data_IF_815253621471
#
_entry.id   IF_815253621471
#
_cell.length_a   1.000
_cell.length_b   1.000
_cell.length_c   1.000
_cell.angle_alpha   90.00
_cell.angle_beta   90.00
_cell.angle_gamma   90.00
#
_symmetry.space_group_name_H-M   'P 1'
#
loop_
_entity.id
_entity.type
_entity.pdbx_description
1 polymer ?
#
# COMPACT_ATOMS: atom_id res chain seq x y z
N UNK A 1 52.78 52.22 26.47
CA UNK A 1 51.60 51.68 26.71
C UNK A 1 50.72 51.50 25.10
N UNK A 2 50.79 52.90 24.39
CA UNK A 2 49.76 53.01 23.04
C UNK A 2 50.37 52.01 22.20
N UNK A 3 51.69 52.03 21.84
CA UNK A 3 52.08 51.22 20.36
C UNK A 3 52.02 49.87 20.63
N UNK A 4 51.66 48.75 21.72
CA UNK A 4 51.57 47.63 21.62
C UNK A 4 50.16 46.64 21.60
N UNK A 5 49.30 47.84 21.76
CA UNK A 5 47.73 47.77 21.53
C UNK A 5 47.48 47.67 20.01
N UNK A 6 47.70 48.82 19.03
CA UNK A 6 47.92 48.60 17.83
C UNK A 6 48.38 47.61 17.21
N UNK A 7 50.10 47.16 17.69
CA UNK A 7 50.12 45.95 16.83
C UNK A 7 49.52 44.49 16.86
N UNK A 8 48.93 44.31 18.70
CA UNK A 8 48.04 43.67 18.72
C UNK A 8 46.60 43.42 18.32
N UNK A 9 46.00 44.60 17.45
CA UNK A 9 45.05 44.56 17.17
C UNK A 9 44.85 44.29 15.52
N UNK A 10 45.96 45.00 14.65
CA UNK A 10 46.87 44.45 13.51
C UNK A 10 46.88 42.32 13.51
N UNK A 11 47.73 41.89 14.66
CA UNK A 11 47.34 40.50 14.47
C UNK A 11 46.25 40.22 14.06
N UNK A 12 45.80 40.38 15.59
CA UNK A 12 44.33 39.83 15.56
C UNK A 12 43.31 40.02 14.09
N UNK A 13 43.02 41.35 13.47
CA UNK A 13 42.66 41.50 12.38
C UNK A 13 43.35 40.92 10.70
N UNK A 14 44.45 40.44 11.43
CA UNK A 14 45.44 39.44 9.96
C UNK A 14 44.80 38.12 10.02
N UNK A 15 44.62 37.43 11.56
CA UNK A 15 44.60 36.08 11.62
C UNK A 15 42.59 36.38 11.21
N UNK A 16 42.00 37.25 11.79
CA UNK A 16 40.42 36.94 11.28
C UNK A 16 40.01 37.10 9.73
N UNK A 17 41.07 37.77 9.23
CA UNK A 17 40.85 38.01 7.77
C UNK A 17 41.57 36.32 7.57
N UNK A 18 42.83 36.00 7.56
CA UNK A 18 43.10 34.71 7.19
C UNK A 18 41.99 33.57 7.80
N UNK A 19 41.27 33.60 8.73
CA UNK A 19 40.56 32.70 9.30
C UNK A 19 39.34 32.88 8.20
N UNK A 20 38.77 33.53 7.99
CA UNK A 20 37.71 33.90 7.06
C UNK A 20 37.94 33.32 5.38
N UNK A 21 38.88 33.56 5.28
CA UNK A 21 39.45 33.36 3.99
C UNK A 21 39.72 31.78 3.36
N UNK A 22 39.76 30.96 4.20
CA UNK A 22 39.50 29.61 4.21
C UNK A 22 38.67 28.99 3.41
N UNK A 23 38.59 28.95 1.95
CA UNK A 23 37.64 28.04 1.40
C UNK A 23 36.57 26.78 2.29
N UNK A 24 35.86 26.98 2.60
CA UNK A 24 35.07 25.86 3.16
C UNK A 24 35.93 24.19 2.57
N UNK A 25 36.37 23.25 3.43
CA UNK A 25 36.61 22.34 3.35
C UNK A 25 35.80 22.09 2.31
N UNK A 26 36.18 20.97 1.06
CA UNK A 26 35.25 20.53 -0.10
C UNK A 26 34.43 19.31 0.69
N UNK A 27 33.08 19.95 0.47
CA UNK A 27 32.35 18.82 0.73
C UNK A 27 32.52 17.33 1.20
N UNK A 28 32.75 16.17 2.07
CA UNK A 28 33.28 15.22 1.77
C UNK A 28 32.47 14.64 1.14
N UNK A 29 33.02 13.54 -0.07
CA UNK A 29 32.49 12.62 -1.14
C UNK A 29 31.10 12.07 -0.46
N UNK A 30 30.09 12.10 -1.11
CA UNK A 30 28.94 11.23 -0.27
C UNK A 30 29.47 9.87 -0.30
N UNK A 31 28.69 8.89 0.97
CA UNK A 31 29.48 8.25 1.08
C UNK A 31 29.27 6.56 0.31
N UNK A 32 29.57 5.49 -0.06
CA UNK A 32 29.64 4.90 -1.18
C UNK A 32 28.35 4.21 -1.01
N UNK A 33 27.26 4.37 -2.17
CA UNK A 33 26.09 3.49 -1.98
C UNK A 33 26.33 2.10 -2.35
N UNK A 34 25.81 1.52 -1.24
CA UNK A 34 25.20 0.22 -1.21
C UNK A 34 24.30 0.19 -1.36
N UNK A 35 24.17 -1.28 -1.88
CA UNK A 35 22.78 -2.20 -2.67
C UNK A 35 21.61 -2.15 -1.52
N UNK A 36 20.74 -1.76 -1.87
CA UNK A 36 19.53 -2.18 -0.85
C UNK A 36 18.41 -3.22 -1.45
N UNK A 37 18.05 -4.24 -1.38
CA UNK A 37 17.32 -5.24 -1.75
C UNK A 37 15.81 -5.53 -0.98
N UNK A 38 14.97 -5.29 -1.70
CA UNK A 38 13.54 -6.09 -1.47
C UNK A 38 13.44 -7.28 -1.56
N UNK A 39 13.00 -7.84 -0.19
CA UNK A 39 12.44 -9.44 -0.80
C UNK A 39 10.78 -9.83 -0.49
N UNK A 40 10.39 -10.25 -1.23
CA UNK A 40 9.50 -10.95 -0.47
C UNK A 40 9.28 -11.82 0.80
N UNK A 41 8.13 -11.70 1.58
CA UNK A 41 7.94 -12.84 2.91
C UNK A 41 8.89 -13.77 2.68
N UNK A 42 8.98 -14.49 1.76
CA UNK A 42 9.91 -16.08 1.48
C UNK A 42 11.00 -16.00 1.47
N UNK A 43 11.77 -13.85 1.23
CA UNK A 43 13.08 -14.21 1.15
C UNK A 43 13.91 -14.50 -0.17
N UNK A 44 12.53 -14.28 -1.10
CA UNK A 44 12.93 -14.10 -3.02
C UNK A 44 13.16 -12.87 -3.19
N UNK A 45 13.93 -12.32 -3.82
CA UNK A 45 14.27 -11.17 -4.52
C UNK A 45 13.00 -10.40 -5.20
N UNK A 46 12.09 -9.54 -4.61
CA UNK A 46 11.26 -8.57 -5.73
C UNK A 46 12.01 -7.50 -6.31
N UNK A 47 12.98 -6.81 -5.70
CA UNK A 47 13.78 -5.79 -6.25
C UNK A 47 14.92 -5.38 -5.54
N UNK A 48 16.04 -5.08 -6.04
CA UNK A 48 17.09 -4.11 -6.16
C UNK A 48 17.19 -2.84 -6.79
N UNK A 49 18.33 -1.94 -5.93
CA UNK A 49 19.02 -0.93 -6.39
C UNK A 49 19.68 -0.89 -7.37
N UNK A 50 20.51 -1.95 -8.15
CA UNK A 50 21.51 -2.30 -8.76
C UNK A 50 20.69 -2.43 -9.87
N UNK A 51 19.38 -3.33 -10.01
CA UNK A 51 18.58 -3.40 -11.24
C UNK A 51 17.44 -1.81 -11.73
N UNK A 52 18.24 -0.51 -11.25
CA UNK A 52 17.39 0.43 -11.31
C UNK A 52 16.24 1.15 -10.95
N UNK A 53 16.14 1.93 -11.19
CA UNK A 53 14.75 2.87 -10.20
C UNK A 53 13.30 1.80 -10.01
N UNK A 54 12.79 1.72 -9.13
CA UNK A 54 11.48 0.72 -8.93
C UNK A 54 10.48 1.08 -9.85
N UNK A 55 10.74 -0.25 -10.68
CA UNK A 55 9.15 0.24 -12.40
C UNK A 55 7.87 -0.38 -11.60
N UNK A 56 7.93 -0.63 -10.75
CA UNK A 56 6.59 -1.88 -10.37
C UNK A 56 5.79 -0.75 -9.38
N UNK A 57 4.59 -0.37 -8.77
CA UNK A 57 4.05 0.65 -8.12
C UNK A 57 4.32 -0.09 -6.64
N UNK A 58 4.18 -1.75 -6.43
CA UNK A 58 4.63 -2.50 -5.21
C UNK A 58 5.77 -2.00 -4.55
N UNK A 59 6.70 -1.81 -5.61
CA UNK A 59 8.11 -1.55 -4.68
C UNK A 59 7.96 0.01 -4.20
N UNK A 60 7.58 1.03 -4.86
CA UNK A 60 7.40 2.24 -4.88
C UNK A 60 6.58 2.62 -3.36
N UNK A 61 5.58 1.92 -3.23
CA UNK A 61 4.69 1.83 -2.06
C UNK A 61 5.47 1.64 -1.09
N UNK A 62 6.57 0.53 -0.92
CA UNK A 62 6.93 -0.26 0.17
C UNK A 62 7.97 0.87 0.34
N UNK A 63 8.95 1.71 -0.94
CA UNK A 63 9.85 2.73 -0.27
C UNK A 63 8.95 3.86 0.57
N UNK A 64 7.76 4.22 -0.06
CA UNK A 64 6.95 5.02 0.75
C UNK A 64 6.78 4.73 2.14
N UNK A 65 6.30 3.76 2.47
CA UNK A 65 6.02 3.30 3.92
C UNK A 65 7.57 3.36 4.50
N UNK A 66 8.57 2.91 4.16
CA UNK A 66 9.78 3.34 4.84
C UNK A 66 10.01 4.70 5.16
N UNK A 67 9.60 5.69 3.90
CA UNK A 67 10.18 6.50 4.35
C UNK A 67 8.95 7.24 5.57
N UNK A 68 7.62 6.99 5.44
CA UNK A 68 6.83 7.10 6.33
C UNK A 68 7.46 6.66 7.64
N UNK A 69 7.96 5.86 7.52
CA UNK A 69 8.47 5.27 9.01
C UNK A 69 9.74 6.09 9.26
N UNK A 70 10.66 7.38 8.84
CA UNK A 70 12.07 7.93 8.81
C UNK A 70 13.02 6.96 8.42
N UNK A 71 12.36 5.80 7.23
CA UNK A 71 13.65 4.94 6.60
C UNK A 71 14.21 5.69 5.52
N UNK A 72 14.45 6.85 5.32
CA UNK A 72 15.00 7.29 4.02
C UNK A 72 15.34 6.08 2.61
N UNK A 73 15.20 6.16 1.55
CA UNK A 73 15.92 5.63 0.71
C UNK A 73 17.46 6.21 0.62
N UNK A 74 17.78 7.05 1.11
CA UNK A 74 19.46 7.36 1.05
C UNK A 74 20.10 6.82 2.57
N UNK A 75 19.02 6.24 3.56
CA UNK A 75 19.56 6.16 4.99
C UNK A 75 19.58 4.29 4.58
N UNK A 76 19.01 3.73 3.77
CA UNK A 76 18.92 2.40 3.22
C UNK A 76 20.43 2.12 2.36
N UNK A 77 20.76 3.27 1.48
CA UNK A 77 21.48 3.03 0.47
C UNK A 77 23.03 2.77 1.27
N UNK A 78 23.11 3.96 2.80
CA UNK A 78 24.41 3.61 3.51
C UNK A 78 24.83 3.13 4.11
N UNK A 79 23.54 2.45 4.62
CA UNK A 79 23.35 0.73 5.28
C UNK A 79 23.56 0.11 4.52
N UNK A 80 23.12 -0.69 3.15
CA UNK A 80 23.07 -1.71 2.46
C UNK A 80 22.07 -2.58 3.18
N UNK A 81 20.69 -2.20 2.84
CA UNK A 81 19.80 -2.43 3.62
C UNK A 81 19.14 -3.92 2.63
N UNK A 82 18.54 -4.46 3.58
CA UNK A 82 17.69 -5.66 3.31
C UNK A 82 16.09 -5.53 3.70
N UNK A 83 15.48 -5.23 3.05
CA UNK A 83 13.93 -4.51 3.23
C UNK A 83 13.05 -5.90 3.46
N UNK A 84 12.45 -6.53 4.10
CA UNK A 84 11.72 -7.78 4.16
C UNK A 84 10.41 -7.61 4.19
N UNK A 85 9.42 -7.70 2.85
CA UNK A 85 7.57 -7.32 3.25
C UNK A 85 6.99 -8.47 3.48
N UNK A 86 5.56 -7.96 3.87
CA UNK A 86 5.08 -8.99 4.37
C UNK A 86 4.08 -9.87 2.85
N UNK A 87 5.02 -9.80 1.70
CA UNK A 87 4.06 -10.16 0.33
C UNK A 87 4.17 -11.35 -0.18
N UNK A 88 3.20 -12.18 -0.02
CA UNK A 88 3.43 -13.61 -0.25
C UNK A 88 3.66 -13.85 -1.96
N UNK A 89 4.73 -13.91 -2.12
CA UNK A 89 5.21 -13.78 -3.61
C UNK A 89 3.89 -14.92 -4.50
N UNK A 90 3.81 -16.09 -4.21
CA UNK A 90 3.01 -17.25 -4.49
C UNK A 90 1.62 -16.56 -4.93
N UNK A 91 0.78 -16.28 -3.69
CA UNK A 91 -0.32 -15.26 -3.46
C UNK A 91 -0.78 -14.33 -4.46
N UNK A 92 0.90 -13.55 -4.72
CA UNK A 92 0.31 -12.32 -4.97
C UNK A 92 0.54 -13.15 -7.30
N UNK A 93 1.25 -14.04 -7.26
CA UNK A 93 1.24 -14.12 -8.54
C UNK A 93 -0.20 -14.65 -9.26
N UNK A 94 -0.72 -15.75 -8.30
CA UNK A 94 -2.37 -16.27 -8.20
C UNK A 94 -3.09 -15.29 -8.60
N UNK A 95 -3.16 -14.46 -7.79
CA UNK A 95 -4.22 -12.85 -7.96
C UNK A 95 -3.65 -12.46 -9.56
N UNK A 96 -2.41 -12.09 -9.54
CA UNK A 96 -1.52 -11.44 -10.86
C UNK A 96 -2.12 -12.05 -12.45
N UNK A 97 -1.81 -13.35 -12.30
CA UNK A 97 -2.82 -14.51 -13.23
C UNK A 97 -4.32 -14.45 -13.54
N UNK A 98 -4.72 -14.75 -12.55
CA UNK A 98 -6.39 -14.17 -12.36
C UNK A 98 -7.18 -13.08 -13.18
N UNK A 99 -6.20 -11.84 -12.74
CA UNK A 99 -6.47 -10.60 -13.37
C UNK A 99 -5.51 -10.53 -14.55
N UNK A 100 -4.79 -11.49 -14.67
CA UNK A 100 -4.41 -11.15 -16.28
C UNK A 100 -5.12 -12.00 -17.42
N UNK A 101 -6.65 -13.13 -16.82
CA UNK A 101 -6.92 -13.62 -17.84
C UNK A 101 -8.45 -12.99 -17.49
N UNK A 102 -9.00 -12.39 -16.73
CA UNK A 102 -10.52 -11.70 -16.47
C UNK A 102 -10.26 -10.23 -17.11
N UNK A 103 -9.14 -9.82 -16.55
CA UNK A 103 -9.48 -8.24 -16.45
C UNK A 103 -8.79 -7.57 -17.88
N UNK A 104 -7.05 -7.75 -18.29
CA UNK A 104 -6.24 -7.88 -19.02
C UNK A 104 -6.82 -7.78 -20.42
N UNK A 105 -7.86 -8.43 -20.59
CA UNK A 105 -8.73 -8.68 -22.09
C UNK A 105 -9.47 -7.62 -22.27
N UNK A 106 -9.99 -6.81 -20.70
CA UNK A 106 -11.15 -5.41 -21.39
C UNK A 106 -9.63 -4.56 -21.58
N UNK A 107 -9.88 -3.44 -22.43
CA UNK A 107 -8.72 -2.28 -22.40
C UNK A 107 -9.33 -1.36 -21.66
N UNK A 108 -10.44 -1.40 -21.59
CA UNK A 108 -10.88 -0.04 -20.49
C UNK A 108 -11.23 -0.34 -19.01
N UNK A 109 -11.02 -1.61 -18.79
CA UNK A 109 -11.10 -1.78 -17.25
C UNK A 109 -9.77 -1.97 -16.79
N UNK A 110 -9.45 -1.54 -15.26
CA UNK A 110 -8.52 -1.72 -14.69
C UNK A 110 -8.91 -2.75 -13.26
N UNK A 111 -8.08 -2.73 -12.79
CA UNK A 111 -8.34 -4.21 -11.10
C UNK A 111 -7.17 -3.67 -10.15
N UNK A 112 -7.71 -3.87 -8.83
CA UNK A 112 -7.51 -3.57 -7.93
C UNK A 112 -7.04 -4.79 -6.63
N UNK A 113 -6.23 -5.70 -5.94
CA UNK A 113 -6.52 -6.60 -5.28
C UNK A 113 -5.85 -6.28 -4.07
N UNK A 114 -6.16 -6.25 -2.96
CA UNK A 114 -5.21 -7.09 -1.78
C UNK A 114 -5.72 -7.66 -0.74
N UNK A 115 -5.01 -8.50 -0.31
CA UNK A 115 -5.33 -9.09 0.53
C UNK A 115 -4.52 -8.63 1.95
N UNK A 116 -5.15 -8.77 2.93
CA UNK A 116 -4.36 -8.50 4.17
C UNK A 116 -4.60 -10.08 5.05
N UNK A 117 -3.49 -10.23 6.24
CA UNK A 117 -3.88 -10.53 7.60
C UNK A 117 -4.68 -9.83 8.85
N UNK A 118 -5.44 -10.95 8.85
CA UNK A 118 -5.93 -9.67 10.17
C UNK A 118 -5.77 -9.97 11.59
N UNK A 119 -4.71 -11.19 12.11
CA UNK A 119 -3.85 -11.19 13.22
C UNK A 119 -2.57 -10.23 13.63
N UNK A 120 -2.14 -9.66 12.11
CA UNK A 120 -0.73 -8.53 11.82
C UNK A 120 -1.65 -7.20 11.68
N UNK A 121 -2.01 -7.47 10.95
CA UNK A 121 -1.96 -6.42 9.45
C UNK A 121 -1.36 -6.30 8.40
N UNK A 122 -0.69 -7.51 8.23
CA UNK A 122 0.53 -7.43 7.26
C UNK A 122 0.07 -7.64 6.01
N UNK A 123 -0.28 -7.04 4.37
CA UNK A 123 -0.68 -7.35 3.44
C UNK A 123 0.20 -8.25 3.00
N UNK A 124 -0.51 -9.05 2.28
CA UNK A 124 -0.10 -10.50 1.88
C UNK A 124 -0.01 -9.98 0.45
N UNK A 125 -1.22 -9.29 -0.30
CA UNK A 125 -1.14 -9.42 -1.36
C UNK A 125 -1.37 -7.86 -2.28
N UNK A 126 -0.60 -7.33 -2.79
CA UNK A 126 -1.37 -6.06 -3.50
C UNK A 126 -0.74 -5.40 -4.53
N UNK A 127 -2.17 -5.59 -5.44
CA UNK A 127 -2.13 -5.54 -7.01
C UNK A 127 -2.75 -4.07 -7.33
N UNK A 128 -2.02 -2.73 -7.53
CA UNK A 128 -2.11 -1.68 -7.73
C UNK A 128 -3.14 -1.38 -8.47
N UNK A 129 -3.06 -1.91 -9.91
CA UNK A 129 -4.04 -2.30 -11.38
C UNK A 129 -2.86 -2.69 -12.17
N UNK A 130 -3.11 -2.32 -13.53
CA UNK A 130 -2.33 -2.80 -14.33
C UNK A 130 -2.02 -1.82 -15.24
N UNK A 131 -2.62 -0.34 -14.86
CA UNK A 131 -1.61 0.72 -15.21
C UNK A 131 -0.84 1.38 -14.23
N UNK A 132 0.95 0.96 -14.67
CA UNK A 132 1.81 1.47 -13.60
C UNK A 132 1.15 3.24 -13.69
N UNK A 133 0.42 3.40 -13.92
CA UNK A 133 0.45 5.44 -13.43
C UNK A 133 -0.38 5.87 -11.94
N UNK A 134 -1.58 4.92 -12.16
CA UNK A 134 -1.88 5.16 -10.83
C UNK A 134 -1.94 3.74 -9.80
N UNK A 135 -1.90 4.31 -8.24
CA UNK A 135 -1.93 3.28 -7.33
C UNK A 135 -3.88 3.34 -6.79
N UNK A 136 -4.09 2.13 -7.40
CA UNK A 136 -5.72 1.88 -7.57
C UNK A 136 -6.10 1.16 -5.86
N UNK A 137 -4.95 0.56 -5.37
CA UNK A 137 -4.90 -0.22 -4.01
C UNK A 137 -4.55 1.37 -2.84
N UNK A 138 -3.66 1.93 -2.69
CA UNK A 138 -3.51 2.64 -1.66
C UNK A 138 -4.23 3.92 -2.02
N UNK A 139 -3.68 5.10 -3.21
CA UNK A 139 -3.58 6.63 -3.17
C UNK A 139 -5.32 6.70 -4.31
N UNK A 140 -6.01 6.19 -5.15
CA UNK A 140 -6.90 6.57 -5.42
C UNK A 140 -8.33 6.09 -4.79
N UNK A 141 -8.84 7.15 -4.30
CA UNK A 141 -10.37 6.83 -3.97
C UNK A 141 -11.36 6.47 -4.72
N UNK A 142 -12.68 5.77 -4.65
CA UNK A 142 -13.69 5.44 -5.13
C UNK A 142 -14.91 4.84 -4.38
N UNK A 143 -16.18 5.41 -4.43
CA UNK A 143 -16.97 4.77 -3.96
C UNK A 143 -17.40 3.38 -3.82
N UNK A 144 -17.45 3.17 -2.58
CA UNK A 144 -17.51 1.64 -1.83
C UNK A 144 -18.92 1.40 -2.70
N UNK A 145 -19.64 1.93 -3.13
CA UNK A 145 -21.34 1.07 -3.20
C UNK A 145 -22.08 0.65 -2.06
N UNK A 146 -23.43 0.61 -1.61
CA UNK A 146 -24.12 0.43 -0.78
C UNK A 146 -23.99 -0.70 0.06
N UNK A 147 -23.36 -1.75 -0.31
CA UNK A 147 -22.97 -3.12 -0.28
C UNK A 147 -22.07 -3.23 0.71
N UNK A 148 -20.54 -2.51 0.84
CA UNK A 148 -20.45 -2.75 1.79
C UNK A 148 -19.94 -1.41 2.78
N UNK A 149 -20.95 -0.67 2.73
CA UNK A 149 -21.48 0.03 4.00
C UNK A 149 -21.73 -0.99 5.42
N UNK A 150 -22.12 -1.97 4.86
CA UNK A 150 -22.66 -2.73 6.25
C UNK A 150 -21.85 -3.38 7.10
N UNK A 151 -20.20 -3.19 6.75
CA UNK A 151 -19.41 -3.30 7.46
C UNK A 151 -19.03 -2.32 8.30
N UNK A 152 -19.33 -1.06 8.01
CA UNK A 152 -19.13 0.34 9.35
C UNK A 152 -19.72 0.30 10.59
N UNK A 153 -21.16 -0.70 10.16
CA UNK A 153 -22.43 -0.52 11.14
C UNK A 153 -23.65 0.56 10.98
N UNK A 154 -22.78 0.95 10.00
CA UNK A 154 -24.13 2.45 9.27
C UNK A 154 -22.91 3.84 9.88
N UNK A 155 -22.32 3.54 10.45
CA UNK A 155 -21.33 4.58 11.07
C UNK A 155 -20.86 5.72 9.72
N UNK A 156 -21.09 5.55 8.54
CA UNK A 156 -21.09 6.52 7.38
C UNK A 156 -19.56 6.46 6.82
N UNK A 157 -18.74 6.15 7.71
CA UNK A 157 -17.17 5.39 7.17
C UNK A 157 -16.83 5.28 6.16
N UNK A 158 -17.54 4.42 4.94
CA UNK A 158 -17.67 4.25 3.93
C UNK A 158 -18.70 4.54 3.03
N UNK A 159 -19.32 5.98 3.35
CA UNK A 159 -19.80 6.68 2.29
C UNK A 159 -19.10 7.52 1.73
N UNK A 160 -17.79 7.85 1.95
CA UNK A 160 -17.30 8.91 1.51
C UNK A 160 -16.34 7.88 0.78
N UNK A 161 -15.44 8.34 -0.74
CA UNK A 161 -14.73 7.51 -1.22
C UNK A 161 -13.73 7.29 -0.20
N UNK A 162 -13.15 5.57 -1.08
CA UNK A 162 -12.35 5.19 -0.34
C UNK A 162 -11.31 4.41 -0.70
N UNK A 163 -10.00 4.22 -0.34
CA UNK A 163 -9.56 3.27 -1.39
C UNK A 163 -9.75 1.55 -1.05
N UNK A 164 -8.84 0.91 -1.60
CA UNK A 164 -9.61 -0.58 -1.56
C UNK A 164 -8.70 -1.15 -0.55
N UNK A 165 -6.97 -0.76 0.01
CA UNK A 165 -6.70 -1.08 1.26
C UNK A 165 -7.65 -0.66 2.57
N UNK A 166 -8.15 0.82 2.29
CA UNK A 166 -8.58 1.26 3.68
C UNK A 166 -10.14 -0.03 3.97
N UNK A 167 -10.60 -0.24 2.56
CA UNK A 167 -12.09 -1.22 2.71
C UNK A 167 -11.20 -2.86 3.66
N UNK A 168 -10.43 -3.30 2.53
CA UNK A 168 -9.59 -4.32 3.00
C UNK A 168 -8.96 -4.49 4.66
N UNK A 169 -8.88 -3.45 5.38
CA UNK A 169 -8.35 -3.00 6.28
C UNK A 169 -9.49 -2.92 7.91
N UNK A 170 -10.72 -2.45 6.95
CA UNK A 170 -12.17 -2.85 7.46
C UNK A 170 -12.11 -3.91 8.33
N UNK A 171 -12.31 -4.75 6.81
CA UNK A 171 -12.80 -6.10 6.62
C UNK A 171 -12.09 -7.23 7.24
N UNK A 172 -10.86 -6.67 7.45
CA UNK A 172 -10.01 -7.27 8.48
C UNK A 172 -9.79 -7.17 9.87
N UNK A 173 -10.50 -6.09 10.65
CA UNK A 173 -10.92 -5.51 11.61
C UNK A 173 -12.13 -6.25 12.04
N UNK A 174 -13.10 -6.65 11.25
CA UNK A 174 -14.40 -7.75 10.87
C UNK A 174 -13.72 -8.64 11.78
N UNK A 175 -13.20 -9.41 10.54
CA UNK A 175 -12.40 -10.92 11.10
C UNK A 175 -11.64 -11.10 12.02
N UNK A 176 -10.81 -9.96 12.83
CA UNK A 176 -10.39 -10.04 13.69
C UNK A 176 -11.09 -9.73 15.26
N UNK A 177 -12.38 -9.47 15.08
CA UNK A 177 -13.30 -9.61 15.91
C UNK A 177 -13.51 -8.24 16.78
N UNK A 178 -13.04 -7.27 15.27
CA UNK A 178 -12.94 -6.04 15.64
C UNK A 178 -11.81 -5.04 16.11
N UNK A 179 -10.80 -5.86 16.06
CA UNK A 179 -9.42 -4.98 16.49
C UNK A 179 -8.54 -4.79 15.17
N UNK A 180 -8.84 -3.52 14.61
CA UNK A 180 -8.08 -2.78 13.66
C UNK A 180 -6.72 -2.83 14.08
N UNK A 181 -5.80 -3.11 12.97
CA UNK A 181 -4.17 -3.48 13.17
C UNK A 181 -3.93 -1.90 11.68
N UNK A 182 -3.20 -1.68 11.81
CA UNK A 182 -2.54 -0.45 10.49
C UNK A 182 -1.92 -1.82 9.82
N UNK A 183 -2.76 -1.39 8.18
CA UNK A 183 -1.84 -2.28 7.09
C UNK A 183 -0.36 -1.78 7.16
N UNK A 184 0.54 -3.01 6.81
CA UNK A 184 1.96 -2.77 6.18
C UNK A 184 2.72 -3.64 5.19
N UNK A 185 3.20 -3.04 4.23
CA UNK A 185 4.08 -4.13 3.73
C UNK A 185 5.23 -4.55 3.75
N UNK A 186 6.14 -3.80 4.97
CA UNK A 186 7.27 -3.97 5.14
C UNK A 186 6.93 -4.63 6.86
N UNK A 187 7.67 -5.68 6.64
CA UNK A 187 7.87 -6.37 8.35
C UNK A 187 9.06 -6.12 8.51
N UNK A 188 10.15 -6.02 8.57
CA UNK A 188 11.75 -5.75 8.73
C UNK A 188 12.32 -5.31 8.05
N UNK A 189 13.36 -4.47 8.44
CA UNK A 189 14.53 -3.96 7.70
C UNK A 189 15.94 -4.32 8.44
N UNK A 190 16.62 -5.07 7.83
CA UNK A 190 18.14 -5.49 8.25
C UNK A 190 19.12 -4.40 7.49
N UNK A 191 20.39 -3.63 8.02
CA UNK A 191 21.78 -3.18 7.71
C UNK A 191 22.43 -4.55 7.07
N UNK A 192 23.51 -4.20 6.43
CA UNK A 192 24.28 -5.27 5.88
C UNK A 192 25.08 -6.07 7.33
N UNK A 193 25.40 -5.09 8.27
CA UNK A 193 25.95 -5.59 9.27
C UNK A 193 24.82 -5.95 10.00
N UNK A 194 23.62 -6.89 10.02
CA UNK A 194 22.69 -7.79 10.89
C UNK A 194 21.84 -7.04 11.43
N UNK A 195 22.00 -5.97 11.85
CA UNK A 195 21.42 -5.11 12.28
C UNK A 195 19.92 -5.18 12.04
N UNK A 196 18.74 -5.10 12.74
CA UNK A 196 17.95 -4.32 12.76
C UNK A 196 17.41 -2.94 12.69
N UNK A 197 17.32 -2.41 11.33
CA UNK A 197 16.73 -1.34 11.49
C UNK A 197 15.38 -0.80 12.16
N UNK A 198 14.57 -1.67 11.50
CA UNK A 198 12.87 -1.89 11.45
C UNK A 198 12.39 -2.76 11.92
N UNK A 199 11.27 -3.17 12.66
CA UNK A 199 10.33 -4.36 12.48
C UNK A 199 8.23 -3.62 12.52
N UNK A 200 8.07 -3.97 11.79
CA UNK A 200 6.72 -4.03 11.77
C UNK A 200 5.73 -3.83 12.97
N UNK A 201 5.31 -2.79 14.03
CA UNK A 201 4.05 -2.99 14.80
C UNK A 201 3.11 -3.75 14.35
N UNK A 202 3.09 -4.80 15.40
CA UNK A 202 1.57 -5.18 15.06
C UNK A 202 0.01 -4.92 16.22
N UNK A 203 0.73 -3.80 16.78
CA UNK A 203 -0.69 -3.19 17.74
C UNK A 203 -2.12 -2.59 17.14
N UNK A 204 -3.05 -3.19 17.93
CA UNK A 204 -4.20 -2.85 17.20
C UNK A 204 -5.42 -1.96 17.91
N UNK A 205 -6.01 -1.95 17.92
CA UNK A 205 -7.12 -1.00 18.48
C UNK A 205 -8.17 -1.76 18.11
N UNK A 206 -9.15 -1.56 19.08
CA UNK A 206 -10.85 -2.07 19.23
C UNK A 206 -11.30 -0.94 18.79
N UNK A 207 -11.62 -1.42 17.59
CA UNK A 207 -12.60 -0.18 16.25
C UNK A 207 -14.32 -0.57 16.83
N UNK A 208 -14.16 -1.58 16.39
CA UNK A 208 -15.64 -2.29 16.96
C UNK A 208 -15.97 -3.43 17.81
N UNK A 209 -17.09 -3.44 18.90
CA UNK A 209 -16.52 -4.45 19.49
C UNK A 209 -16.57 -6.12 19.12
N UNK A 210 -16.74 -7.13 19.79
CA UNK A 210 -16.55 -8.29 18.97
C UNK A 210 -18.12 -8.87 19.07
N UNK A 211 -18.50 -8.40 20.00
CA UNK A 211 -20.14 -8.80 19.62
C UNK A 211 -20.92 -7.80 17.97
N UNK A 212 -20.19 -6.75 17.86
CA UNK A 212 -20.77 -6.02 16.57
C UNK A 212 -20.08 -7.23 15.44
N UNK A 213 -18.58 -7.26 15.60
CA UNK A 213 -17.93 -8.06 14.51
C UNK A 213 -19.22 -9.56 14.55
N UNK A 214 -18.87 -9.97 15.11
CA UNK A 214 -19.81 -11.14 15.15
C UNK A 214 -21.40 -11.13 14.28
N UNK A 215 -21.85 -10.07 14.58
CA UNK A 215 -23.05 -9.94 14.00
C UNK A 215 -23.02 -9.73 12.70
N UNK A 216 -21.64 -8.51 12.38
CA UNK A 216 -21.89 -9.16 10.83
C UNK A 216 -21.11 -9.93 9.97
N UNK A 217 -20.16 -10.88 10.54
CA UNK A 217 -19.81 -11.81 10.00
C UNK A 217 -21.16 -12.75 9.85
N UNK A 218 -21.96 -12.92 10.56
CA UNK A 218 -23.32 -13.87 10.60
C UNK A 218 -24.10 -13.40 9.43
N UNK A 219 -24.30 -11.87 9.13
CA UNK A 219 -25.10 -11.62 7.74
C UNK A 219 -24.11 -11.45 6.75
N UNK A 220 -23.13 -11.50 7.17
CA UNK A 220 -21.99 -11.62 5.65
C UNK A 220 -21.88 -12.69 5.28
N UNK A 221 -21.86 -13.72 6.33
CA UNK A 221 -21.84 -15.26 5.51
C UNK A 221 -22.97 -15.96 5.12
N UNK A 222 -24.48 -15.35 5.83
CA UNK A 222 -25.44 -15.38 4.70
C UNK A 222 -26.02 -15.32 3.58
N UNK A 223 -24.88 -14.19 2.86
CA UNK A 223 -24.70 -14.00 1.65
C UNK A 223 -24.91 -15.47 0.63
N UNK A 224 -25.67 -15.51 -0.50
CA UNK A 224 -25.60 -17.00 -1.11
C UNK A 224 -24.90 -16.45 -2.31
N UNK A 225 -24.73 -15.49 -2.93
CA UNK A 225 -23.33 -15.28 -3.49
C UNK A 225 -22.01 -15.44 -3.46
N UNK A 226 -21.54 -15.45 -2.00
CA UNK A 226 -20.30 -16.01 -1.08
C UNK A 226 -20.02 -17.31 -0.69
N UNK A 227 -21.04 -18.19 -1.21
CA UNK A 227 -21.04 -19.86 -0.74
C UNK A 227 -20.50 -19.91 0.57
N UNK A 228 -21.32 -19.35 1.65
CA UNK A 228 -21.09 -19.67 3.38
C UNK A 228 -19.87 -18.54 3.64
N UNK A 229 -18.83 -18.19 2.26
CA UNK A 229 -17.73 -17.25 3.59
C UNK A 229 -18.27 -15.78 3.77
N UNK A 230 -18.03 -14.91 4.50
CA UNK A 230 -17.92 -13.97 5.01
C UNK A 230 -17.48 -13.03 3.29
N UNK A 231 -18.87 -12.23 2.69
CA UNK A 231 -18.17 -11.54 1.87
C UNK A 231 -19.63 -10.31 1.49
N UNK A 232 -19.20 -9.45 0.59
CA UNK A 232 -19.91 -8.15 0.21
C UNK A 232 -19.71 -7.74 -1.12
N UNK A 233 -20.18 -8.28 -2.30
CA UNK A 233 -20.58 -7.98 -3.20
C UNK A 233 -20.83 -6.64 -3.60
N UNK A 234 -19.99 -5.42 -4.09
CA UNK A 234 -21.33 -4.47 -4.64
C UNK A 234 -21.00 -3.38 -5.52
N UNK A 235 -21.16 -2.72 -6.15
CA UNK A 235 -21.71 -1.95 -7.28
C UNK A 235 -22.21 -0.68 -7.37
N UNK A 236 -21.37 0.17 -8.00
CA UNK A 236 -22.13 1.55 -7.65
C UNK A 236 -22.17 2.17 -9.73
N UNK A 237 -23.13 2.76 -9.04
CA UNK A 237 -24.18 2.95 -10.67
C UNK A 237 -24.19 4.60 -10.34
N UNK A 238 -23.48 5.87 -11.18
CA UNK A 238 -24.17 6.78 -10.74
C UNK A 238 -25.28 7.17 -11.22
N UNK A 239 -25.86 8.88 -10.26
CA UNK A 239 -27.20 9.04 -10.27
C UNK A 239 -27.67 9.32 -11.54
N UNK A 240 -26.74 9.34 -12.69
CA UNK A 240 -27.06 10.54 -14.32
C UNK A 240 -27.09 8.82 -15.01
N UNK A 241 -26.64 8.08 -14.68
CA UNK A 241 -26.87 6.96 -15.84
C UNK A 241 -27.59 5.68 -14.78
N UNK A 242 -28.02 5.05 -14.15
CA UNK A 242 -28.22 4.33 -13.38
C UNK A 242 -28.35 3.03 -14.09
N UNK A 243 -28.29 2.75 -14.91
CA UNK A 243 -28.09 1.50 -15.98
C UNK A 243 -26.23 1.03 -16.15
N UNK A 244 -25.96 2.16 -15.98
CA UNK A 244 -24.36 1.85 -15.73
C UNK A 244 -23.57 1.78 -14.95
N UNK A 245 -22.82 0.70 -14.51
CA UNK A 245 -22.00 0.72 -13.34
C UNK A 245 -20.47 0.95 -14.02
N UNK A 246 -20.13 2.33 -12.58
CA UNK A 246 -18.80 2.85 -13.00
C UNK A 246 -17.60 1.85 -12.63
N UNK A 247 -17.81 1.30 -11.76
CA UNK A 247 -16.60 0.13 -10.88
C UNK A 247 -18.19 -0.37 -10.17
N UNK A 248 -16.78 -1.60 -9.23
CA UNK A 248 -17.73 -2.84 -8.64
C UNK A 248 -16.42 -3.58 -7.63
N UNK A 249 -16.89 -3.82 -6.72
CA UNK A 249 -16.19 -4.26 -5.37
C UNK A 249 -16.58 -5.42 -5.13
N UNK A 250 -15.54 -6.22 -4.51
CA UNK A 250 -16.06 -7.82 -3.21
C UNK A 250 -14.76 -7.29 -2.39
N UNK A 251 -15.79 -6.84 -0.82
CA UNK A 251 -14.51 -7.39 0.01
C UNK A 251 -14.87 -8.30 0.79
N UNK A 252 -14.06 -9.33 1.37
CA UNK A 252 -14.51 -10.64 2.60
C UNK A 252 -13.43 -10.85 2.80
N UNK A 253 -13.68 -12.19 3.49
CA UNK A 253 -12.83 -12.87 4.67
C UNK A 253 -12.81 -14.06 4.96
N UNK A 254 -12.11 -14.49 5.48
CA UNK A 254 -11.86 -15.91 6.71
C UNK A 254 -11.33 -15.26 8.05
N UNK A 255 -10.85 -16.08 8.57
CA UNK A 255 -10.33 -15.63 10.15
C UNK A 255 -8.93 -15.06 9.77
N UNK A 256 -8.02 -15.75 8.76
CA UNK A 256 -7.12 -16.23 8.38
C UNK A 256 -6.86 -14.47 7.52
N UNK A 257 -7.60 -14.42 6.64
CA UNK A 257 -7.54 -13.20 5.26
C UNK A 257 -8.17 -12.42 5.16
N UNK A 258 -8.44 -11.19 4.89
CA UNK A 258 -9.06 -10.05 4.44
C UNK A 258 -8.91 -9.92 3.10
N UNK A 259 -9.87 -9.98 2.39
CA UNK A 259 -9.64 -9.81 0.70
C UNK A 259 -10.41 -8.62 0.01
N UNK A 260 -9.85 -7.63 -0.33
CA UNK A 260 -11.20 -6.80 -1.42
C UNK A 260 -9.94 -6.67 -3.14
N UNK A 261 -11.21 -6.87 -3.82
CA UNK A 261 -11.59 -6.41 -4.97
C UNK A 261 -12.26 -4.84 -5.34
N UNK A 262 -11.35 -4.50 -6.84
CA UNK A 262 -12.03 -3.63 -6.97
C UNK A 262 -12.29 -3.47 -8.78
N UNK A 263 -12.79 -3.13 -9.82
CA UNK A 263 -12.64 -3.38 -10.44
C UNK A 263 -13.45 -2.00 -11.29
N UNK A 264 -13.10 -1.51 -12.06
CA UNK A 264 -13.69 -0.39 -12.70
C UNK A 264 -12.54 0.16 -13.96
N UNK A 265 -13.40 1.63 -14.74
CA UNK A 265 -12.59 2.07 -15.43
C UNK A 265 -11.56 3.47 -14.80
N UNK A 266 -10.51 2.98 -14.96
CA UNK A 266 -9.42 4.33 -14.12
C UNK A 266 -9.78 5.33 -15.02
N UNK A 267 -9.69 6.83 -14.80
CA UNK A 267 -9.86 7.94 -15.48
C UNK A 267 -7.91 7.75 -15.94
N UNK A 268 -7.86 7.87 -16.95
CA UNK A 268 -6.63 7.65 -17.57
C UNK A 268 -6.76 9.46 -18.22
N UNK A 269 -6.09 9.87 -18.30
CA UNK A 269 -5.70 11.09 -19.17
C UNK A 269 -6.17 11.32 -20.63
N UNK A 270 -5.84 9.93 -21.55
CA UNK A 270 -5.62 9.88 -22.45
C UNK A 270 -7.07 9.50 -23.00
N UNK A 271 -7.91 10.62 -23.87
CA UNK A 271 -9.09 9.73 -24.45
C UNK A 271 -8.15 9.06 -25.89
N UNK A 272 -8.42 7.70 -25.58
CA UNK A 272 -8.50 6.92 -26.51
C UNK A 272 -9.68 7.01 -27.06
N UNK A 273 -10.91 7.59 -26.78
CA UNK A 273 -11.95 7.39 -27.41
C UNK A 273 -13.10 6.00 -26.82
N UNK A 274 -12.47 5.55 -26.12
CA UNK A 274 -13.09 3.63 -25.46
C UNK A 274 -14.66 4.77 -24.52
N UNK A 275 -15.48 4.35 -25.15
CA UNK A 275 -16.91 4.38 -24.17
C UNK A 275 -16.45 4.17 -23.10
N UNK A 276 -17.42 4.79 -22.07
CA UNK A 276 -17.17 4.83 -20.75
C UNK A 276 -17.96 3.67 -20.38
N UNK A 277 -16.91 2.45 -19.78
CA UNK A 277 -17.06 0.92 -18.97
C UNK A 277 -18.03 1.23 -18.60
N UNK A 278 -18.48 -0.61 -18.93
CA UNK A 278 -19.96 -0.70 -18.28
C UNK A 278 -19.93 -1.90 -17.78
N UNK A 279 -19.43 -1.74 -16.43
CA UNK A 279 -18.53 -3.01 -15.61
C UNK A 279 -19.41 -3.86 -15.25
N UNK A 280 -19.26 -5.52 -15.35
CA UNK A 280 -20.17 -6.32 -14.66
C UNK A 280 -19.96 -6.22 -13.27
N UNK A 281 -20.76 -6.04 -12.72
CA UNK A 281 -20.90 -5.89 -10.95
C UNK A 281 -20.71 -7.24 -10.57
N UNK A 282 -20.66 -8.26 -11.23
CA UNK A 282 -20.05 -9.80 -10.68
C UNK A 282 -18.66 -10.08 -10.66
N UNK A 283 -17.92 -9.31 -11.47
CA UNK A 283 -16.61 -9.48 -11.95
C UNK A 283 -15.61 -9.45 -10.78
N UNK A 284 -15.54 -8.64 -9.70
CA UNK A 284 -14.91 -8.41 -8.47
C UNK A 284 -15.40 -9.78 -7.57
N UNK A 285 -16.28 -10.34 -7.76
CA UNK A 285 -16.55 -11.79 -6.43
C UNK A 285 -15.79 -12.60 -7.78
N UNK A 286 -16.54 -12.70 -8.86
CA UNK A 286 -15.57 -13.75 -9.70
C UNK A 286 -14.33 -13.96 -9.36
N UNK A 287 -13.41 -12.90 -9.56
CA UNK A 287 -12.09 -12.51 -9.11
C UNK A 287 -11.37 -12.80 -7.29
N UNK A 288 -12.18 -12.24 -7.06
CA UNK A 288 -11.74 -12.69 -5.48
C UNK A 288 -12.10 -14.57 -4.96
N UNK A 289 -13.30 -15.19 -5.29
CA UNK A 289 -13.85 -16.29 -5.67
C UNK A 289 -12.40 -17.27 -6.02
N UNK A 290 -12.21 -17.04 -7.40
CA UNK A 290 -10.61 -17.43 -8.03
C UNK A 290 -9.63 -17.64 -7.25
N UNK A 291 -9.14 -15.94 -6.71
CA UNK A 291 -8.36 -16.11 -6.15
C UNK A 291 -8.43 -16.91 -5.27
N UNK A 292 -9.09 -17.22 -3.69
CA UNK A 292 -9.66 -18.17 -3.39
C UNK A 292 -9.18 -19.36 -3.26
N UNK A 293 -9.71 -19.52 -4.33
CA UNK A 293 -9.70 -21.05 -5.02
C UNK A 293 -7.84 -21.92 -5.50
N UNK A 294 -7.18 -20.97 -5.42
CA UNK A 294 -5.83 -21.00 -6.51
C UNK A 294 -4.72 -20.79 -5.47
#
# INVERSE_FOLDING_TARGET
>A
MRRSLIALLLVAGVVGYVVWQRPDPPAAPPPPRKEVVVQYADGSRLWSSTSGRPRTLLVKRVLAELAEASLSYDSLQVSGAVVRTSIDAKAQTVAATVLGRLVAPQRELDAAVTAMDPASGAVRVYLPGFRYTNDMVSEVQKEPGPGLLLADGGRNSLKEPATPLKVNATYAALAAGGVQRKPHLVTEVTAADGSTRYRAAEAGEQAFSKEFADQVTTRLKGNPACNGMACAPSAYTSPAEPRKTKHAWVAGYTPELAVTVWVGQTEVPYDDGLPEANVDADLPRVIWQEFLAG
#
